data_IF_071312693469
#
_entry.id   IF_071312693469
#
_cell.length_a   1.000
_cell.length_b   1.000
_cell.length_c   1.000
_cell.angle_alpha   90.00
_cell.angle_beta   90.00
_cell.angle_gamma   90.00
#
_symmetry.space_group_name_H-M   'P 1'
#
loop_
_entity.id
_entity.type
_entity.pdbx_description
1 polymer ?
#
# COMPACT_ATOMS: atom_id res chain seq x y z
N UNK A 1 -0.43 30.60 74.99
CA UNK A 1 -0.34 31.22 75.65
C UNK A 1 1.41 30.87 75.68
N UNK A 2 2.40 31.57 74.78
CA UNK A 2 2.12 32.64 73.27
C UNK A 2 3.35 31.99 72.41
N UNK A 3 3.84 32.59 71.68
CA UNK A 3 4.67 33.33 71.15
C UNK A 3 6.26 33.23 70.86
N UNK A 4 7.36 33.27 70.12
CA UNK A 4 7.01 33.46 68.79
C UNK A 4 8.59 33.13 67.79
N UNK A 5 8.22 33.16 66.82
CA UNK A 5 9.13 32.79 65.33
C UNK A 5 10.68 33.91 65.50
N UNK A 6 11.19 33.51 64.93
CA UNK A 6 12.41 34.61 64.60
C UNK A 6 13.19 33.73 62.57
N UNK A 7 12.50 34.51 61.79
CA UNK A 7 12.97 34.28 60.66
C UNK A 7 14.62 34.60 60.02
N UNK A 8 15.33 34.02 59.13
CA UNK A 8 15.95 34.36 58.05
C UNK A 8 15.83 33.98 57.02
N UNK A 9 15.60 34.95 56.06
CA UNK A 9 16.01 34.81 54.58
C UNK A 9 15.53 34.02 53.40
N UNK A 10 15.06 33.93 52.30
CA UNK A 10 15.40 34.58 50.96
C UNK A 10 16.22 33.86 50.24
N UNK A 11 15.59 33.31 48.98
CA UNK A 11 14.73 33.61 48.24
C UNK A 11 14.35 32.34 46.88
N UNK A 12 13.58 32.00 46.60
CA UNK A 12 13.79 31.68 45.05
C UNK A 12 13.06 32.24 43.99
N UNK A 13 14.01 33.17 42.95
CA UNK A 13 13.44 33.72 41.97
C UNK A 13 12.89 32.72 40.76
N UNK A 14 12.36 33.54 39.87
CA UNK A 14 12.11 32.71 38.56
C UNK A 14 10.59 31.97 38.47
N UNK A 15 9.20 32.48 38.21
CA UNK A 15 7.71 31.98 37.59
C UNK A 15 7.62 33.39 36.64
N UNK A 16 8.38 34.08 36.12
CA UNK A 16 8.16 35.14 35.22
C UNK A 16 7.75 34.52 33.28
N UNK A 17 7.43 33.22 33.32
CA UNK A 17 7.42 33.54 31.96
C UNK A 17 5.87 32.82 31.81
N UNK A 18 5.31 32.77 32.62
CA UNK A 18 3.67 31.89 32.42
C UNK A 18 2.50 33.43 32.19
N UNK A 19 2.70 33.93 32.84
CA UNK A 19 1.91 34.82 33.16
C UNK A 19 1.55 36.01 31.65
N UNK A 20 1.02 35.77 30.41
CA UNK A 20 1.19 36.95 29.61
C UNK A 20 1.25 36.64 28.05
N UNK A 21 0.75 35.31 27.98
CA UNK A 21 -0.25 34.76 26.77
C UNK A 21 -1.38 35.31 26.43
N UNK A 22 -2.09 36.02 25.65
CA UNK A 22 -3.48 35.83 25.31
C UNK A 22 -4.19 34.45 25.50
N UNK A 23 -5.47 34.30 25.89
CA UNK A 23 -6.01 33.29 26.28
C UNK A 23 -6.21 32.43 25.14
N UNK A 24 -6.41 32.89 23.85
CA UNK A 24 -6.73 32.24 22.63
C UNK A 24 -5.29 31.27 22.13
N UNK A 25 -3.92 31.81 22.30
CA UNK A 25 -3.16 31.40 22.20
C UNK A 25 -2.55 30.43 23.12
N UNK A 26 -3.39 30.20 24.30
CA UNK A 26 -2.71 29.17 25.32
C UNK A 26 -3.84 27.98 25.13
N UNK A 27 -4.53 28.79 24.26
CA UNK A 27 -6.04 27.14 24.33
C UNK A 27 -5.43 26.75 22.59
N UNK A 28 -4.39 27.28 22.12
CA UNK A 28 -3.88 26.81 20.69
C UNK A 28 -2.95 25.93 20.85
N UNK A 29 -2.15 26.27 21.79
CA UNK A 29 -0.96 25.61 22.42
C UNK A 29 -1.23 24.27 23.24
N UNK A 30 -2.21 24.39 24.05
CA UNK A 30 -3.07 23.52 24.66
C UNK A 30 -3.73 21.87 23.23
N UNK A 31 -4.07 23.08 22.49
CA UNK A 31 -4.82 22.39 21.27
C UNK A 31 -3.58 21.00 20.60
N UNK A 32 -2.62 21.98 20.21
CA UNK A 32 -1.34 21.23 19.66
C UNK A 32 -0.98 20.61 20.54
N UNK A 33 -0.65 20.90 21.66
CA UNK A 33 0.03 19.08 22.38
C UNK A 33 -0.56 18.48 22.51
N UNK A 34 -2.23 18.58 22.57
CA UNK A 34 -3.20 17.66 22.66
C UNK A 34 -2.94 16.79 21.35
N UNK A 35 -3.42 17.47 20.28
CA UNK A 35 -2.99 16.75 18.94
C UNK A 35 -1.75 15.88 19.12
N UNK A 36 -0.96 16.22 19.41
CA UNK A 36 0.59 15.70 19.50
C UNK A 36 0.85 14.27 20.37
N UNK A 37 -0.03 14.52 21.48
CA UNK A 37 0.12 13.53 22.66
C UNK A 37 -0.95 12.23 21.83
N UNK A 38 -2.31 13.05 21.19
CA UNK A 38 -2.74 11.88 20.88
C UNK A 38 -2.35 10.89 19.68
N UNK A 39 -1.59 11.69 18.73
CA UNK A 39 -1.03 11.32 17.69
C UNK A 39 0.31 10.28 18.17
N UNK A 40 0.98 10.99 19.76
CA UNK A 40 1.85 9.57 20.27
C UNK A 40 1.11 8.69 20.61
N UNK A 41 0.27 9.11 21.47
CA UNK A 41 -0.32 7.41 21.90
C UNK A 41 -0.92 6.83 20.96
N UNK A 42 -1.55 7.03 20.08
CA UNK A 42 -1.70 6.39 18.81
C UNK A 42 -0.61 6.16 17.82
N UNK A 43 0.36 6.14 17.43
CA UNK A 43 1.77 5.40 17.50
C UNK A 43 1.70 3.97 17.97
N UNK A 44 1.73 4.14 18.84
CA UNK A 44 1.37 2.69 19.89
C UNK A 44 0.92 1.43 20.18
N UNK A 45 -0.41 2.23 20.32
CA UNK A 45 -1.56 1.43 20.66
C UNK A 45 -2.75 0.94 19.64
N UNK A 46 -2.69 1.29 18.62
CA UNK A 46 -4.32 0.56 17.68
C UNK A 46 -4.59 -0.86 17.94
N UNK A 47 -5.95 -0.65 17.88
CA UNK A 47 -6.47 -2.18 18.35
C UNK A 47 -7.83 -2.67 17.06
N UNK A 48 -8.03 -3.88 16.98
CA UNK A 48 -8.26 -3.74 15.87
C UNK A 48 -9.99 -4.09 15.85
N UNK A 49 -10.51 -3.22 15.20
CA UNK A 49 -12.27 -2.98 15.06
C UNK A 49 -13.16 -3.88 14.47
N UNK A 50 -13.98 -4.04 14.91
CA UNK A 50 -15.50 -4.50 14.38
C UNK A 50 -15.64 -3.81 12.82
N UNK A 51 -16.45 -5.08 12.11
CA UNK A 51 -16.85 -4.12 10.72
C UNK A 51 -17.67 -3.08 10.51
N UNK A 52 -18.40 -2.62 11.61
CA UNK A 52 -19.80 -1.65 11.94
C UNK A 52 -19.90 -0.39 12.10
N UNK A 53 -18.09 -0.65 12.87
CA UNK A 53 -18.11 0.63 12.81
C UNK A 53 -16.58 1.45 12.24
N UNK A 54 -16.50 0.39 10.66
CA UNK A 54 -15.85 0.82 9.86
C UNK A 54 -16.27 1.92 9.11
N UNK A 55 -15.65 3.04 8.56
CA UNK A 55 -15.92 4.06 7.68
C UNK A 55 -16.03 3.06 5.99
N UNK A 56 -16.95 3.66 5.13
CA UNK A 56 -17.45 2.71 3.91
C UNK A 56 -16.48 2.61 3.10
N UNK A 57 -15.55 3.17 2.73
CA UNK A 57 -14.62 2.98 2.00
C UNK A 57 -13.48 1.80 2.04
N UNK A 58 -13.96 1.75 3.63
CA UNK A 58 -12.96 0.36 4.26
C UNK A 58 -13.57 -0.93 4.06
N UNK A 59 -14.93 -0.64 4.04
CA UNK A 59 -16.12 -1.83 4.10
C UNK A 59 -16.44 -2.67 2.72
N UNK A 60 -15.02 -3.51 2.38
CA UNK A 60 -15.24 -4.20 1.22
C UNK A 60 -16.04 -5.33 1.08
N UNK A 61 -15.72 -6.34 2.31
CA UNK A 61 -16.25 -7.57 2.47
C UNK A 61 -16.94 -7.48 3.92
N UNK A 62 -18.36 -7.40 3.99
CA UNK A 62 -19.06 -7.67 5.20
C UNK A 62 -19.46 -8.91 5.84
N UNK A 63 -18.85 -10.22 5.56
CA UNK A 63 -18.81 -11.60 5.99
C UNK A 63 -17.54 -11.40 7.03
N UNK A 64 -16.28 -10.28 6.59
CA UNK A 64 -15.25 -10.26 7.68
C UNK A 64 -16.15 -9.15 8.95
N UNK A 65 -15.91 -10.15 10.10
CA UNK A 65 -17.13 -9.21 10.93
C UNK A 65 -15.88 -8.50 11.93
N UNK A 66 -14.61 -8.91 12.00
CA UNK A 66 -14.00 -8.63 13.04
C UNK A 66 -12.40 -8.26 12.51
N UNK A 67 -11.42 -7.85 13.33
CA UNK A 67 -9.86 -7.94 13.42
C UNK A 67 -9.46 -6.90 12.34
N UNK A 68 -10.27 -5.37 11.59
CA UNK A 68 -10.05 -4.87 11.09
C UNK A 68 -9.33 -3.91 11.40
N UNK A 69 -8.22 -2.92 10.44
CA UNK A 69 -7.11 -2.34 11.19
C UNK A 69 -8.36 -0.58 11.54
N UNK A 70 -8.17 0.39 11.95
CA UNK A 70 -8.70 1.66 12.19
C UNK A 70 -8.05 2.20 10.86
N UNK A 71 -8.76 3.25 10.76
CA UNK A 71 -8.30 4.66 9.82
C UNK A 71 -6.99 5.63 10.62
N UNK A 72 -5.70 4.92 10.00
CA UNK A 72 -4.56 5.13 10.79
C UNK A 72 -3.72 6.02 9.60
N UNK A 73 -4.13 7.50 9.37
CA UNK A 73 -2.99 8.17 8.79
C UNK A 73 -2.17 8.56 8.92
N UNK A 74 -1.53 7.58 8.93
CA UNK A 74 0.20 7.50 9.28
C UNK A 74 1.06 6.50 8.50
N UNK A 75 2.03 6.29 6.90
CA UNK A 75 2.38 5.13 6.60
C UNK A 75 3.05 4.68 7.46
N UNK A 76 3.91 5.32 8.57
CA UNK A 76 4.61 5.00 9.63
C UNK A 76 3.95 3.30 10.24
N UNK A 77 2.43 3.84 11.02
CA UNK A 77 1.60 3.11 11.50
C UNK A 77 0.90 1.65 10.12
N UNK A 78 1.07 2.23 9.15
CA UNK A 78 0.20 0.88 8.07
C UNK A 78 1.77 -0.13 7.84
N UNK A 79 2.85 0.57 7.97
CA UNK A 79 4.03 -0.17 7.18
C UNK A 79 4.31 -0.89 8.91
N UNK A 80 4.34 -0.52 9.64
CA UNK A 80 4.50 -1.01 10.84
C UNK A 80 2.91 -2.06 11.27
N UNK A 81 2.28 -2.03 10.95
CA UNK A 81 1.48 -3.27 10.81
C UNK A 81 1.44 -4.58 10.05
N UNK A 82 2.34 -4.60 8.98
CA UNK A 82 2.63 -5.94 7.98
C UNK A 82 3.37 -6.60 8.98
N UNK A 83 3.81 -6.53 10.78
CA UNK A 83 4.01 -7.38 11.87
C UNK A 83 2.64 -7.75 12.84
N UNK A 84 1.76 -6.95 12.37
CA UNK A 84 0.75 -7.67 13.54
C UNK A 84 -0.55 -8.55 12.94
N UNK A 85 -1.27 -9.08 13.54
CA UNK A 85 -2.40 -9.78 13.30
C UNK A 85 -4.06 -8.99 12.63
N UNK A 86 -3.65 -9.28 11.70
CA UNK A 86 -5.33 -8.41 10.75
C UNK A 86 -5.79 -9.15 9.96
N UNK A 87 -7.22 -8.51 8.99
CA UNK A 87 -7.55 -9.20 7.96
C UNK A 87 -6.73 -9.10 7.06
N UNK A 88 -6.01 -7.85 6.62
CA UNK A 88 -5.16 -7.57 5.72
C UNK A 88 -3.93 -8.84 5.94
N UNK A 89 -3.40 -8.75 6.94
CA UNK A 89 -2.00 -9.93 6.95
C UNK A 89 -1.67 -10.73 6.01
N UNK A 90 -2.50 -11.71 5.55
CA UNK A 90 -2.53 -13.11 4.80
C UNK A 90 -2.26 -12.09 3.28
N UNK A 91 -3.16 -11.25 3.01
CA UNK A 91 -2.85 -10.31 1.99
C UNK A 91 -1.48 -9.70 1.40
N UNK A 92 -1.04 -9.30 2.66
CA UNK A 92 0.00 -8.87 2.72
C UNK A 92 1.15 -9.64 2.47
N UNK A 93 1.22 -10.55 3.14
CA UNK A 93 2.36 -11.31 3.47
C UNK A 93 2.69 -12.04 1.63
N UNK A 94 1.31 -12.85 1.29
CA UNK A 94 1.77 -13.73 0.57
C UNK A 94 2.20 -12.83 -1.10
N UNK A 95 1.33 -11.35 -1.45
CA UNK A 95 1.96 -10.82 -2.22
C UNK A 95 3.77 -10.41 -2.09
N UNK A 96 3.52 -10.29 -0.85
CA UNK A 96 5.08 -9.47 -0.49
C UNK A 96 6.55 -10.47 -0.38
N UNK A 97 6.28 -11.81 -0.15
CA UNK A 97 6.74 -13.18 -0.60
C UNK A 97 7.30 -13.58 -1.67
N UNK A 98 6.14 -13.21 -2.69
CA UNK A 98 5.99 -13.85 -4.22
C UNK A 98 6.53 -12.78 -5.11
N UNK A 99 6.48 -11.33 -4.70
CA UNK A 99 7.38 -10.23 -4.54
C UNK A 99 9.25 -10.59 -5.04
N UNK A 100 9.67 -10.90 -3.57
CA UNK A 100 10.90 -11.23 -3.62
C UNK A 100 11.14 -12.83 -4.20
N UNK A 101 10.35 -13.80 -4.27
CA UNK A 101 10.11 -14.68 -5.16
C UNK A 101 10.85 -14.81 -6.49
N UNK A 102 9.79 -13.94 -7.21
CA UNK A 102 9.86 -13.70 -8.57
C UNK A 102 11.16 -12.42 -9.02
N UNK A 103 11.74 -11.77 -7.97
CA UNK A 103 12.71 -10.72 -8.30
C UNK A 103 14.24 -11.69 -7.89
N UNK A 104 14.06 -12.19 -7.51
CA UNK A 104 15.09 -13.36 -7.01
C UNK A 104 15.26 -14.73 -8.27
N UNK A 105 14.15 -14.76 -8.86
CA UNK A 105 13.85 -15.34 -9.86
C UNK A 105 14.24 -15.02 -11.36
N UNK A 106 14.21 -13.52 -11.25
CA UNK A 106 14.15 -12.62 -12.15
C UNK A 106 15.49 -13.23 -12.51
N UNK A 107 16.26 -12.24 -11.51
CA UNK A 107 17.55 -12.29 -11.23
C UNK A 107 18.52 -13.45 -11.70
N UNK A 108 18.29 -14.67 -11.04
CA UNK A 108 18.99 -15.92 -10.97
C UNK A 108 18.54 -16.13 -13.05
N UNK A 109 17.65 -15.87 -13.71
CA UNK A 109 16.92 -16.06 -15.01
C UNK A 109 18.23 -15.33 -15.89
N UNK A 110 18.16 -13.69 -15.44
CA UNK A 110 19.13 -12.91 -15.92
C UNK A 110 20.71 -13.46 -16.05
N UNK A 111 21.28 -13.82 -14.94
CA UNK A 111 22.51 -14.07 -15.19
C UNK A 111 23.02 -15.44 -15.39
N UNK A 112 21.80 -16.85 -16.14
CA UNK A 112 22.06 -17.81 -16.70
C UNK A 112 22.88 -17.43 -17.99
N UNK A 113 24.13 -18.20 -17.97
CA UNK A 113 24.60 -18.64 -19.39
C UNK A 113 24.52 -18.30 -20.41
N UNK A 114 24.75 -17.46 -21.45
CA UNK A 114 24.04 -17.02 -23.14
C UNK A 114 24.30 -18.49 -23.50
N UNK A 115 25.01 -19.11 -23.47
CA UNK A 115 25.49 -20.30 -24.46
C UNK A 115 24.01 -21.48 -24.12
N UNK A 116 23.04 -21.21 -23.11
CA UNK A 116 22.07 -21.73 -23.27
C UNK A 116 20.32 -21.24 -23.99
N UNK A 117 21.08 -20.40 -24.92
CA UNK A 117 19.87 -19.52 -25.21
C UNK A 117 20.29 -19.64 -27.15
N UNK A 118 19.37 -19.39 -27.61
CA UNK A 118 19.74 -19.12 -29.29
C UNK A 118 20.00 -17.59 -29.60
N UNK A 119 19.12 -17.08 -28.87
CA UNK A 119 18.74 -15.53 -29.22
C UNK A 119 18.86 -14.99 -27.61
N UNK A 120 20.14 -14.73 -27.04
CA UNK A 120 19.81 -14.76 -25.68
C UNK A 120 19.85 -13.30 -25.29
N UNK A 121 20.08 -12.14 -26.02
CA UNK A 121 19.31 -10.60 -25.77
C UNK A 121 17.86 -10.67 -25.92
N UNK A 122 16.96 -11.32 -27.27
CA UNK A 122 15.68 -10.94 -27.23
C UNK A 122 14.99 -11.87 -26.57
N UNK A 123 15.87 -13.64 -25.80
CA UNK A 123 15.34 -14.40 -24.74
C UNK A 123 15.27 -13.63 -23.65
N UNK A 124 16.31 -13.04 -22.92
CA UNK A 124 16.16 -12.36 -21.99
C UNK A 124 15.36 -11.36 -21.74
N UNK A 125 15.11 -10.33 -22.91
CA UNK A 125 14.06 -8.96 -23.04
C UNK A 125 12.79 -9.71 -22.89
N UNK A 126 12.18 -10.97 -23.31
CA UNK A 126 10.90 -11.35 -23.55
C UNK A 126 10.61 -11.61 -22.11
N UNK A 127 11.29 -12.74 -21.40
CA UNK A 127 11.20 -13.05 -20.25
C UNK A 127 11.02 -11.95 -19.28
N UNK A 128 12.06 -11.21 -19.43
CA UNK A 128 12.48 -9.72 -18.12
C UNK A 128 11.27 -9.22 -18.43
N UNK A 129 10.22 -8.81 -19.41
CA UNK A 129 9.19 -8.35 -19.52
C UNK A 129 7.97 -8.70 -18.82
N UNK A 130 7.90 -10.20 -18.67
CA UNK A 130 7.38 -11.41 -18.14
C UNK A 130 7.63 -11.03 -16.71
N UNK A 131 9.15 -10.80 -16.05
CA UNK A 131 8.91 -10.30 -14.70
C UNK A 131 9.07 -9.17 -14.02
N UNK A 132 8.96 -8.27 -15.19
CA UNK A 132 8.76 -6.94 -14.39
C UNK A 132 6.95 -6.60 -14.24
N UNK A 133 6.14 -7.25 -15.45
CA UNK A 133 5.11 -7.31 -14.90
C UNK A 133 4.33 -7.95 -13.86
N UNK A 134 5.03 -9.19 -13.26
CA UNK A 134 4.70 -9.89 -12.08
C UNK A 134 5.37 -9.02 -11.00
N UNK A 135 6.62 -8.54 -11.11
CA UNK A 135 7.21 -8.08 -10.18
C UNK A 135 6.78 -6.78 -9.64
N UNK A 136 5.69 -5.83 -10.77
CA UNK A 136 5.13 -4.67 -10.32
C UNK A 136 3.72 -4.80 -10.07
N UNK A 137 3.16 -6.11 -10.26
CA UNK A 137 1.72 -6.41 -9.66
C UNK A 137 1.79 -6.67 -8.56
N UNK A 138 2.32 -7.49 -8.48
CA UNK A 138 2.86 -8.13 -6.58
C UNK A 138 3.03 -6.81 -5.86
N UNK A 139 4.37 -5.77 -6.07
CA UNK A 139 4.50 -4.63 -5.69
C UNK A 139 3.58 -3.73 -5.34
N UNK A 140 2.65 -3.69 -6.23
CA UNK A 140 1.44 -2.40 -6.30
C UNK A 140 0.30 -3.20 -5.41
N UNK A 141 0.49 -4.59 -5.31
CA UNK A 141 -0.59 -5.06 -4.53
C UNK A 141 -0.17 -5.19 -3.30
N UNK A 142 0.94 -6.26 -2.71
CA UNK A 142 1.51 -5.90 -1.14
C UNK A 142 1.15 -4.32 -0.55
N UNK A 143 1.47 -3.35 -1.31
CA UNK A 143 1.46 -1.92 -0.54
C UNK A 143 0.68 -1.37 -0.59
N UNK A 144 -0.48 -2.02 -1.65
CA UNK A 144 -2.13 -1.23 -1.40
C UNK A 144 -2.47 -1.99 -0.08
N UNK A 145 -2.22 -3.43 -0.34
CA UNK A 145 -2.67 -3.70 1.34
C UNK A 145 -2.34 -3.36 2.42
N UNK A 146 -0.98 -2.81 2.35
CA UNK A 146 -0.03 -2.21 3.54
C UNK A 146 -0.94 -0.50 3.78
N UNK A 147 -1.54 0.02 2.90
CA UNK A 147 -1.68 1.08 3.37
C UNK A 147 -2.85 1.30 2.82
N UNK A 148 -3.72 0.17 2.87
CA UNK A 148 -5.45 0.46 2.63
C UNK A 148 -5.97 0.75 3.75
N UNK A 149 -5.13 0.98 5.03
CA UNK A 149 -6.11 1.58 5.90
C UNK A 149 -5.32 3.10 6.52
N UNK A 150 -4.87 4.06 4.85
CA UNK A 150 -4.38 5.51 5.21
C UNK A 150 -5.57 6.04 5.75
N UNK A 151 -6.14 6.31 4.83
CA UNK A 151 -7.21 7.54 4.21
C UNK A 151 -7.85 6.79 2.68
N UNK A 152 -8.99 7.71 2.41
CA UNK A 152 -9.65 7.44 1.18
C UNK A 152 -8.87 7.52 0.33
N UNK A 153 -8.13 8.77 -0.08
CA UNK A 153 -7.57 9.30 -0.67
C UNK A 153 -6.31 8.39 -1.34
N UNK A 154 -5.29 8.39 -0.43
CA UNK A 154 -4.42 6.65 -0.78
C UNK A 154 -5.01 5.75 -1.02
N UNK A 155 -5.95 4.84 -0.16
CA UNK A 155 -6.65 3.60 -0.64
C UNK A 155 -7.32 3.75 -1.93
N UNK A 156 -8.02 4.64 -2.28
CA UNK A 156 -8.40 5.15 -4.05
C UNK A 156 -6.88 4.95 -4.76
N UNK A 157 -5.94 5.91 -4.45
CA UNK A 157 -4.74 5.89 -5.32
C UNK A 157 -4.25 4.13 -5.60
N UNK A 158 -3.81 3.49 -4.41
CA UNK A 158 -3.43 2.41 -4.71
C UNK A 158 -4.27 1.15 -4.91
N UNK A 159 -5.31 1.49 -4.78
CA UNK A 159 -6.41 0.77 -5.69
C UNK A 159 -6.56 0.32 -6.64
N UNK A 160 -6.32 1.55 -7.77
CA UNK A 160 -6.42 1.57 -8.98
C UNK A 160 -4.67 0.97 -9.02
N UNK A 161 -3.51 1.22 -8.86
CA UNK A 161 -2.67 0.81 -9.01
C UNK A 161 -2.23 -0.57 -9.35
N UNK A 162 -2.85 -1.32 -8.08
CA UNK A 162 -3.50 -2.53 -7.66
C UNK A 162 -3.70 -3.72 -8.81
N UNK A 163 -5.41 -2.91 -9.16
CA UNK A 163 -5.94 -3.44 -10.59
C UNK A 163 -5.26 -3.16 -12.20
N UNK A 164 -4.54 -1.64 -11.99
CA UNK A 164 -3.42 -2.24 -13.03
C UNK A 164 -2.34 -3.02 -12.94
N UNK A 165 -2.01 -3.35 -12.28
CA UNK A 165 -0.84 -4.86 -11.95
C UNK A 165 -1.48 -5.65 -12.45
N UNK A 166 -2.36 -6.19 -12.11
CA UNK A 166 -3.32 -7.18 -12.95
C UNK A 166 -3.14 -7.09 -14.59
N UNK A 167 -3.76 -5.93 -14.91
CA UNK A 167 -3.28 -5.72 -16.30
C UNK A 167 -1.63 -5.96 -16.94
N UNK A 168 -0.61 -5.13 -16.18
CA UNK A 168 0.63 -5.70 -16.35
C UNK A 168 1.19 -7.16 -16.53
N UNK A 169 0.76 -7.77 -15.35
CA UNK A 169 1.30 -8.97 -15.24
C UNK A 169 0.45 -10.04 -16.60
N UNK A 170 -1.08 -10.05 -16.66
CA UNK A 170 -1.13 -10.52 -17.75
C UNK A 170 -0.63 -10.34 -19.23
N UNK A 171 -0.62 -8.76 -19.79
CA UNK A 171 0.35 -8.12 -20.58
C UNK A 171 2.02 -9.00 -20.97
N UNK A 172 2.61 -8.91 -19.56
CA UNK A 172 3.98 -9.38 -19.76
C UNK A 172 3.99 -10.67 -19.48
N UNK A 173 2.79 -11.26 -19.15
CA UNK A 173 2.61 -13.38 -19.78
C UNK A 173 2.77 -13.75 -21.10
N UNK A 174 1.98 -12.88 -21.68
CA UNK A 174 1.98 -13.19 -23.07
C UNK A 174 2.75 -12.51 -23.83
N UNK A 175 3.83 -12.29 -23.74
CA UNK A 175 5.13 -11.38 -24.53
C UNK A 175 6.24 -12.92 -24.72
N UNK A 176 6.45 -13.53 -24.18
CA UNK A 176 7.54 -14.67 -24.06
C UNK A 176 6.68 -15.89 -24.48
N UNK A 177 5.09 -16.14 -23.79
CA UNK A 177 4.40 -16.94 -24.93
C UNK A 177 4.60 -17.19 -26.09
N UNK A 178 4.31 -15.91 -26.61
CA UNK A 178 3.73 -15.79 -27.98
C UNK A 178 5.12 -15.96 -28.34
N UNK A 179 5.96 -15.26 -28.65
CA UNK A 179 7.32 -15.66 -29.08
C UNK A 179 7.47 -16.83 -29.29
N UNK A 180 7.48 -17.59 -28.26
CA UNK A 180 7.76 -18.83 -28.50
C UNK A 180 6.69 -19.91 -29.37
N UNK A 181 5.62 -19.48 -29.13
CA UNK A 181 4.91 -20.03 -29.94
C UNK A 181 4.67 -20.05 -31.49
N UNK A 182 4.81 -18.49 -31.93
CA UNK A 182 4.90 -17.55 -32.64
C UNK A 182 5.96 -17.73 -34.02
N UNK A 183 7.40 -18.73 -33.46
CA UNK A 183 9.01 -18.29 -33.28
C UNK A 183 8.79 -18.04 -34.58
N UNK A 184 8.37 -19.23 -35.71
CA UNK A 184 8.38 -19.35 -37.26
C UNK A 184 7.47 -18.36 -37.71
N UNK A 185 6.28 -17.83 -37.28
CA UNK A 185 5.54 -16.87 -37.81
C UNK A 185 5.30 -15.42 -37.52
N UNK A 186 5.86 -14.68 -37.99
CA UNK A 186 6.00 -13.29 -37.14
C UNK A 186 5.32 -12.31 -37.19
N UNK A 187 3.95 -12.36 -38.23
CA UNK A 187 2.74 -11.89 -38.57
C UNK A 187 1.98 -11.77 -37.70
N UNK A 188 1.56 -13.11 -37.13
CA UNK A 188 0.70 -13.59 -36.45
C UNK A 188 0.87 -13.13 -34.76
N UNK A 189 2.31 -13.41 -34.67
CA UNK A 189 2.72 -13.16 -32.80
C UNK A 189 2.46 -11.11 -32.91
N UNK A 190 3.15 -10.09 -34.04
CA UNK A 190 3.02 -9.20 -33.75
C UNK A 190 1.70 -8.96 -33.73
N UNK A 191 0.65 -9.42 -34.45
CA UNK A 191 -1.28 -8.82 -34.43
C UNK A 191 -1.14 -9.12 -32.54
N UNK A 192 -1.19 -10.25 -32.11
CA UNK A 192 -1.51 -10.97 -30.72
C UNK A 192 -0.95 -10.15 -29.69
N UNK A 193 0.00 -9.88 -29.98
CA UNK A 193 1.18 -8.57 -29.23
C UNK A 193 0.28 -7.18 -29.05
N UNK A 194 -0.10 -6.31 -30.55
CA UNK A 194 -0.72 -5.49 -31.08
C UNK A 194 -2.24 -5.60 -29.69
N UNK A 195 -2.94 -6.85 -30.13
CA UNK A 195 -4.48 -7.09 -29.37
C UNK A 195 -4.27 -7.14 -27.89
N UNK A 196 -2.94 -7.57 -27.41
CA UNK A 196 -3.21 -8.32 -25.80
C UNK A 196 -2.37 -6.76 -25.03
N UNK A 197 -1.82 -5.78 -26.01
CA UNK A 197 -1.44 -4.39 -25.65
C UNK A 197 -2.76 -3.68 -25.26
N UNK A 198 -3.39 -3.63 -26.65
CA UNK A 198 -4.44 -2.53 -26.69
C UNK A 198 -5.50 -3.07 -25.66
N UNK A 199 -6.08 -4.43 -25.28
CA UNK A 199 -6.77 -4.74 -24.29
C UNK A 199 -6.24 -4.96 -22.74
N UNK A 200 -5.06 -4.63 -22.47
CA UNK A 200 -4.59 -4.66 -21.58
C UNK A 200 -4.45 -2.94 -20.78
N UNK A 201 -4.33 -2.04 -22.00
CA UNK A 201 -4.03 -0.82 -21.89
C UNK A 201 -5.48 0.10 -21.51
N UNK A 202 -6.16 -0.40 -22.45
CA UNK A 202 -7.96 -0.06 -22.31
C UNK A 202 -8.59 -0.49 -20.72
N UNK A 203 -8.22 -2.22 -20.21
CA UNK A 203 -8.37 -2.73 -18.98
C UNK A 203 -7.43 -1.67 -17.57
N UNK A 204 -6.62 -0.97 -17.94
CA UNK A 204 -5.31 0.10 -17.31
C UNK A 204 -6.67 1.11 -17.52
N UNK A 205 -7.15 1.92 -18.11
CA UNK A 205 -7.75 2.82 -18.16
C UNK A 205 -9.18 2.62 -17.41
N UNK A 206 -9.49 1.62 -17.55
CA UNK A 206 -10.89 1.41 -16.74
C UNK A 206 -11.05 1.20 -15.66
N UNK A 207 -9.74 0.58 -14.98
CA UNK A 207 -9.05 0.86 -13.50
C UNK A 207 -8.59 2.07 -13.13
N UNK A 208 -8.75 3.03 -13.53
CA UNK A 208 -9.11 4.42 -13.17
C UNK A 208 -10.12 4.67 -13.03
N UNK A 209 -11.10 4.43 -13.29
CA UNK A 209 -12.32 4.93 -13.10
C UNK A 209 -12.85 4.69 -11.39
N UNK A 210 -13.66 6.01 -10.77
CA UNK A 210 -14.03 5.54 -9.84
C UNK A 210 -15.02 4.83 -9.30
N UNK A 211 -15.81 4.56 -10.15
CA UNK A 211 -16.77 3.60 -9.82
C UNK A 211 -16.43 2.10 -9.98
N UNK A 212 -15.69 1.89 -10.52
CA UNK A 212 -15.21 0.67 -10.74
C UNK A 212 -14.22 -0.12 -9.42
N UNK A 213 -13.81 0.92 -8.25
CA UNK A 213 -13.72 0.40 -7.15
C UNK A 213 -14.25 0.13 -6.31
N UNK A 214 -15.80 0.36 -6.51
CA UNK A 214 -16.58 0.10 -5.55
C UNK A 214 -17.29 -1.20 -5.48
N UNK A 215 -17.90 -1.79 -4.35
CA UNK A 215 -17.67 -3.08 -4.16
C UNK A 215 -19.42 -3.79 -5.35
N UNK A 216 -20.12 -3.07 -5.67
CA UNK A 216 -21.00 -3.58 -6.41
C UNK A 216 -20.29 -4.01 -7.77
N UNK A 217 -19.43 -3.44 -8.30
CA UNK A 217 -18.42 -3.69 -9.23
C UNK A 217 -17.44 -4.50 -9.37
N UNK A 218 -17.67 -5.80 -7.68
CA UNK A 218 -16.54 -6.95 -8.16
C UNK A 218 -16.88 -8.23 -9.04
N UNK A 219 -18.33 -8.35 -9.57
CA UNK A 219 -18.25 -9.10 -10.82
C UNK A 219 -17.78 -8.52 -11.81
N UNK A 220 -18.16 -7.19 -12.38
CA UNK A 220 -17.58 -6.63 -13.50
C UNK A 220 -15.97 -7.12 -13.62
N UNK A 221 -15.32 -6.95 -12.35
CA UNK A 221 -13.91 -6.73 -12.31
C UNK A 221 -13.49 -8.51 -12.66
N UNK A 222 -14.56 -9.23 -12.01
CA UNK A 222 -14.19 -10.79 -12.30
C UNK A 222 -14.44 -11.29 -13.57
N UNK A 223 -15.30 -10.58 -14.84
CA UNK A 223 -14.92 -10.69 -16.41
C UNK A 223 -16.50 -11.63 -16.00
N UNK A 224 -17.44 -11.76 -14.55
CA UNK A 224 -18.92 -12.36 -14.60
C UNK A 224 -20.28 -11.55 -14.95
#
# INVERSE_FOLDING_TARGET
SSEDTNRNDESPQEDEGFMGMSPLLQAHHAMERMEEFVCKVWEGRWRVIPHDVLPDWLKDNDYLLHGHRPPMPSFRACFKSIFRIHTETGNIWTHLLGCVFFLCLGIFYMFRPNMSFVAPVQEKVVVGLFFLGAILCLSFSWLFHTVYCHSEGVSRLFSKLDYSGIALLIMGSFVPWLYYSFYCNPQPCFIYLIVICVLGIAAIIVSQWDMFATPQYRGVRAGK
#
